data_IF_390030324544
#
_entry.id   IF_390030324544
#
_cell.length_a   1.000
_cell.length_b   1.000
_cell.length_c   1.000
_cell.angle_alpha   90.00
_cell.angle_beta   90.00
_cell.angle_gamma   90.00
#
_symmetry.space_group_name_H-M   'P 1'
#
loop_
_entity.id
_entity.type
_entity.pdbx_description
1 polymer ?
#
# COMPACT_ATOMS: atom_id res chain seq x y z
N UNK A 1 -3.70 -13.45 1.81
CA UNK A 1 -4.33 -14.10 2.96
C UNK A 1 -5.27 -12.36 2.97
N UNK A 2 -7.11 -13.35 3.41
CA UNK A 2 -7.81 -12.16 3.59
C UNK A 2 -7.08 -11.01 4.34
N UNK A 3 -6.60 -10.67 5.64
CA UNK A 3 -6.31 -9.97 6.45
C UNK A 3 -4.54 -9.02 6.07
N UNK A 4 -4.16 -9.73 4.87
CA UNK A 4 -3.24 -9.08 4.45
C UNK A 4 -3.32 -7.63 3.56
N UNK A 5 -2.45 -6.97 2.92
CA UNK A 5 -2.84 -5.57 2.56
C UNK A 5 -3.21 -6.41 0.94
N UNK A 6 -2.43 -6.86 0.68
CA UNK A 6 -1.93 -7.55 -0.83
C UNK A 6 -1.81 -8.80 -0.90
N UNK A 7 -2.24 -9.20 -1.98
CA UNK A 7 -1.79 -11.13 -2.09
C UNK A 7 -0.48 -11.10 -2.57
N UNK A 8 0.33 -9.76 -3.02
CA UNK A 8 1.78 -10.41 -3.71
C UNK A 8 2.47 -9.04 -3.04
N UNK A 9 2.27 -7.78 -2.95
CA UNK A 9 2.83 -6.28 -2.67
C UNK A 9 2.56 -5.85 -1.49
N UNK A 10 3.19 -4.85 -1.02
CA UNK A 10 3.37 -3.70 -0.36
C UNK A 10 3.44 -2.53 -0.52
N UNK A 11 4.78 -2.53 -1.05
CA UNK A 11 5.94 -1.26 -1.87
C UNK A 11 5.27 -0.61 -2.71
N UNK A 12 4.00 -0.64 -3.50
CA UNK A 12 3.81 0.05 -4.21
C UNK A 12 2.45 0.87 -3.98
N UNK A 13 1.60 0.88 -2.81
CA UNK A 13 1.07 1.03 -1.79
C UNK A 13 1.56 2.00 -0.68
N UNK A 14 2.71 1.82 -0.08
CA UNK A 14 3.25 2.58 0.19
C UNK A 14 4.21 3.94 -0.04
N UNK A 15 4.70 3.64 -1.81
CA UNK A 15 5.67 4.67 -2.16
C UNK A 15 4.18 5.65 -2.87
N UNK A 16 2.95 4.60 -3.41
CA UNK A 16 2.26 5.75 -3.85
C UNK A 16 1.42 6.69 -2.70
N UNK A 17 1.29 6.09 -1.90
CA UNK A 17 0.64 6.70 -0.99
C UNK A 17 1.39 8.29 -0.81
N UNK A 18 3.08 7.87 -0.48
CA UNK A 18 4.10 8.79 -0.54
C UNK A 18 3.73 9.73 -1.05
N UNK A 19 3.42 9.21 -2.85
CA UNK A 19 3.34 10.34 -3.73
C UNK A 19 2.12 11.46 -3.90
N UNK A 20 1.20 10.55 -3.03
CA UNK A 20 0.20 11.68 -2.75
C UNK A 20 -0.11 12.37 -1.75
N UNK A 21 1.09 12.48 -1.08
CA UNK A 21 1.12 13.40 0.49
C UNK A 21 1.71 14.72 -0.09
N UNK A 22 0.40 15.57 0.42
CA UNK A 22 0.56 17.27 -0.17
C UNK A 22 0.20 17.26 -1.86
N UNK A 23 -0.01 16.36 -2.48
CA UNK A 23 0.13 16.48 -4.05
C UNK A 23 -1.27 17.50 -4.42
N UNK A 24 -1.46 18.15 -5.24
CA UNK A 24 -2.85 19.17 -5.59
C UNK A 24 -3.31 18.65 -6.95
N UNK A 25 -2.77 17.21 -7.67
CA UNK A 25 -3.30 16.44 -8.56
C UNK A 25 -4.70 16.09 -7.90
N UNK A 26 -5.48 16.16 -9.54
CA UNK A 26 -6.59 15.72 -9.60
C UNK A 26 -7.25 14.18 -10.68
N UNK A 27 -8.39 13.73 -9.92
CA UNK A 27 -8.73 12.82 -11.75
C UNK A 27 -8.90 13.64 -12.42
N UNK A 28 -9.68 13.05 -13.65
CA UNK A 28 -10.60 13.19 -14.88
C UNK A 28 -11.63 14.34 -14.62
N UNK A 29 -12.07 14.19 -13.03
CA UNK A 29 -13.64 14.97 -13.41
C UNK A 29 -12.74 16.27 -12.25
N UNK A 30 -11.60 16.47 -12.16
CA UNK A 30 -10.79 17.53 -11.49
C UNK A 30 -10.79 17.63 -9.89
N UNK A 31 -11.82 15.85 -9.72
CA UNK A 31 -11.81 16.50 -7.92
C UNK A 31 -10.35 15.79 -7.45
N UNK A 32 -10.70 16.26 -5.80
CA UNK A 32 -8.99 15.49 -4.78
C UNK A 32 -9.24 14.54 -4.84
N UNK A 33 -7.68 13.72 -5.02
CA UNK A 33 -7.10 12.44 -4.81
C UNK A 33 -7.34 12.21 -3.84
N UNK A 34 -9.14 12.18 -3.00
CA UNK A 34 -8.27 11.60 -1.78
C UNK A 34 -8.13 9.42 -1.52
N UNK A 35 -7.75 9.34 -0.03
CA UNK A 35 -7.95 7.58 -0.11
C UNK A 35 -8.94 7.08 -0.29
N UNK A 36 -10.07 8.04 -0.01
CA UNK A 36 -11.65 7.38 -0.53
C UNK A 36 -11.79 6.91 -1.96
N UNK A 37 -11.28 8.09 -2.19
CA UNK A 37 -11.29 8.47 -3.96
C UNK A 37 -10.70 7.42 -5.09
N UNK A 38 -9.30 7.95 -4.64
CA UNK A 38 -8.61 6.84 -4.79
C UNK A 38 -8.90 5.15 -4.86
N UNK A 39 -8.72 4.82 -3.76
CA UNK A 39 -9.04 3.11 -3.21
C UNK A 39 -10.35 2.45 -3.84
N UNK A 40 -11.58 3.31 -3.73
CA UNK A 40 -12.72 3.00 -3.99
C UNK A 40 -13.17 3.11 -5.28
N UNK A 41 -13.01 3.98 -5.97
CA UNK A 41 -13.08 3.84 -7.33
C UNK A 41 -12.55 3.78 -8.26
N UNK A 42 -12.65 2.65 -8.88
CA UNK A 42 -11.76 2.03 -9.75
C UNK A 42 -11.00 2.62 -11.26
N UNK A 43 -12.11 3.56 -11.83
CA UNK A 43 -11.80 4.11 -13.09
C UNK A 43 -10.86 5.69 -12.50
N UNK A 44 -11.03 6.55 -10.95
CA UNK A 44 -10.15 7.27 -10.58
C UNK A 44 -8.84 6.42 -11.01
N UNK A 45 -8.29 5.45 -9.54
CA UNK A 45 -7.21 4.30 -9.41
C UNK A 45 -6.73 3.72 -11.43
N UNK A 46 -7.40 3.54 -11.92
CA UNK A 46 -7.23 3.36 -13.48
C UNK A 46 -6.46 4.58 -14.01
N UNK A 47 -7.07 5.90 -14.37
CA UNK A 47 -6.74 7.11 -14.85
C UNK A 47 -5.33 7.22 -14.17
N UNK A 48 -5.25 7.16 -13.07
CA UNK A 48 -3.76 7.75 -11.99
C UNK A 48 -2.61 6.83 -12.47
N UNK A 49 -2.87 5.93 -12.57
CA UNK A 49 -1.87 4.47 -12.70
C UNK A 49 -0.96 4.68 -13.56
N UNK A 50 -0.96 5.39 -14.63
CA UNK A 50 0.26 5.78 -15.55
C UNK A 50 1.55 6.52 -14.77
N UNK A 51 1.27 7.09 -13.81
CA UNK A 51 2.11 7.63 -12.69
C UNK A 51 2.38 7.68 -11.10
N UNK A 52 0.65 7.03 -10.31
CA UNK A 52 0.96 6.56 -9.29
C UNK A 52 0.80 5.29 -9.01
N UNK A 53 2.01 4.82 -8.59
CA UNK A 53 2.17 3.12 -7.65
C UNK A 53 0.88 3.10 -7.05
N UNK A 54 0.25 3.80 -6.56
CA UNK A 54 -1.05 3.29 -5.63
C UNK A 54 -2.10 3.37 -6.56
N UNK A 55 -2.21 4.06 -7.38
CA UNK A 55 -3.45 4.10 -8.79
C UNK A 55 -3.07 2.60 -9.46
N UNK A 56 -1.75 2.46 -9.73
CA UNK A 56 -1.62 1.37 -10.60
C UNK A 56 -1.72 -0.17 -9.51
N UNK A 57 -1.40 -0.33 -8.58
CA UNK A 57 -1.67 -1.02 -7.16
C UNK A 57 -3.28 -1.62 -6.94
N UNK A 58 -3.96 -0.39 -6.80
CA UNK A 58 -5.25 -0.46 -6.59
C UNK A 58 -6.56 -1.03 -8.26
N UNK A 59 -5.41 -0.13 -8.90
CA UNK A 59 -6.14 -0.58 -10.25
C UNK A 59 -5.57 -2.39 -10.61
N UNK A 60 -5.09 -3.00 -10.09
CA UNK A 60 -4.70 -4.50 -10.51
C UNK A 60 -5.40 -5.65 -9.57
N UNK A 61 -5.49 -5.00 -8.35
CA UNK A 61 -6.02 -5.77 -7.31
C UNK A 61 -7.82 -5.80 -8.22
N UNK A 62 -8.12 -4.69 -8.90
CA UNK A 62 -9.78 -4.46 -9.42
C UNK A 62 -9.59 -5.34 -10.89
N UNK A 63 -8.89 -5.72 -11.00
CA UNK A 63 -8.87 -6.74 -12.21
C UNK A 63 -8.55 -7.72 -11.81
N UNK A 64 -8.04 -8.66 -10.75
CA UNK A 64 -7.85 -9.62 -10.58
C UNK A 64 -8.44 -10.73 -9.47
N UNK A 65 -9.12 -9.24 -8.62
CA UNK A 65 -10.59 -9.72 -7.60
C UNK A 65 -12.05 -9.32 -8.15
N UNK A 66 -11.95 -9.92 -8.92
CA UNK A 66 -13.72 -9.78 -9.72
C UNK A 66 -14.50 -10.45 -8.90
N UNK A 67 -15.73 -9.52 -9.49
CA UNK A 67 -17.00 -10.54 -9.12
C UNK A 67 -17.25 -10.14 -7.20
N UNK A 68 -16.34 -9.10 -6.49
CA UNK A 68 -17.42 -9.39 -5.26
C UNK A 68 -16.65 -7.62 -5.38
N UNK A 69 -17.51 -6.76 -4.02
CA UNK A 69 -16.92 -5.47 -3.91
C UNK A 69 -15.43 -5.61 -2.82
N UNK A 70 -14.94 -4.47 -3.26
CA UNK A 70 -13.35 -4.52 -2.58
C UNK A 70 -13.25 -4.56 -1.08
N UNK A 71 -14.65 -4.08 -0.43
CA UNK A 71 -14.71 -4.45 0.88
C UNK A 71 -14.69 -5.95 1.66
N UNK A 72 -14.60 -6.74 0.50
CA UNK A 72 -14.76 -7.75 0.49
C UNK A 72 -13.81 -8.93 0.30
N UNK A 73 -13.27 -8.65 -0.32
CA UNK A 73 -12.09 -9.27 -1.20
C UNK A 73 -10.00 -8.26 -0.96
N UNK A 74 -11.05 -7.57 -0.47
CA UNK A 74 -9.37 -6.90 -0.18
C UNK A 74 -9.74 -5.51 1.33
N UNK A 75 -10.37 -5.87 2.18
CA UNK A 75 -11.06 -5.58 3.41
C UNK A 75 -9.51 -4.68 4.22
N UNK A 76 -8.71 -5.08 4.55
CA UNK A 76 -7.37 -4.40 4.84
C UNK A 76 -7.40 -2.48 3.71
N UNK A 77 -7.62 -2.85 2.53
CA UNK A 77 -7.25 -1.92 1.79
C UNK A 77 -8.45 -0.77 1.64
N UNK A 78 -9.80 -1.50 1.68
CA UNK A 78 -11.14 -0.79 2.50
C UNK A 78 -11.20 0.03 3.53
N UNK A 79 -10.17 -0.92 4.24
CA UNK A 79 -10.35 0.08 5.91
C UNK A 79 -9.23 1.58 5.60
N UNK A 80 -8.01 1.29 5.12
CA UNK A 80 -7.30 2.65 4.50
C UNK A 80 -7.80 3.62 4.03
N UNK A 81 -8.33 3.33 2.74
CA UNK A 81 -9.53 4.06 2.22
C UNK A 81 -10.09 5.24 3.33
N UNK A 82 -10.69 4.41 4.33
CA UNK A 82 -11.53 5.31 5.73
C UNK A 82 -10.41 6.42 6.23
N UNK A 83 -8.83 6.23 6.05
CA UNK A 83 -8.50 7.85 6.85
C UNK A 83 -8.34 9.06 5.57
N UNK A 84 -8.48 10.31 6.34
CA UNK A 84 -8.49 11.33 5.86
C UNK A 84 -7.70 11.78 5.27
N UNK A 85 -6.19 11.65 5.35
CA UNK A 85 -4.87 12.32 4.32
C UNK A 85 -4.10 11.15 4.10
N UNK A 86 -3.12 11.44 2.65
CA UNK A 86 -2.20 10.50 2.46
C UNK A 86 -1.18 10.57 3.65
N UNK A 87 -0.95 11.33 4.54
CA UNK A 87 0.00 11.57 5.37
C UNK A 87 -0.47 10.09 6.19
N UNK A 88 -1.38 10.18 6.66
CA UNK A 88 -2.07 9.01 7.67
C UNK A 88 -1.96 7.89 7.25
N UNK A 89 -2.10 7.40 6.15
CA UNK A 89 -2.11 6.37 4.83
C UNK A 89 -0.51 5.72 4.52
N UNK A 90 0.26 6.97 4.49
CA UNK A 90 1.73 6.41 4.72
C UNK A 90 2.22 5.95 5.63
N UNK A 91 2.09 6.61 7.07
CA UNK A 91 2.58 6.67 8.45
C UNK A 91 1.81 4.79 8.50
N UNK A 92 0.53 4.91 8.48
CA UNK A 92 -0.19 3.46 8.57
C UNK A 92 0.44 2.61 7.88
N UNK A 93 0.61 2.38 6.84
CA UNK A 93 1.52 1.42 5.63
C UNK A 93 2.82 0.85 5.93
N UNK A 94 3.41 2.15 6.10
CA UNK A 94 4.83 2.32 7.29
C UNK A 94 5.08 0.95 7.96
N UNK A 95 4.67 1.76 9.20
CA UNK A 95 3.52 0.84 9.98
C UNK A 95 3.82 -0.76 10.22
N UNK A 96 2.62 -1.08 9.16
CA UNK A 96 2.27 -2.34 8.76
C UNK A 96 3.47 -3.08 8.24
N UNK A 97 4.15 -2.49 7.05
CA UNK A 97 5.21 -2.89 6.16
C UNK A 97 6.30 -3.39 7.87
N UNK A 98 6.58 -2.57 8.67
CA UNK A 98 7.80 -2.55 9.33
C UNK A 98 7.18 -4.31 10.21
N UNK A 99 6.44 -4.14 10.62
CA UNK A 99 5.23 -5.18 11.25
C UNK A 99 4.93 -6.10 11.14
N UNK A 100 4.47 -6.60 9.42
CA UNK A 100 3.61 -7.64 9.25
C UNK A 100 5.06 -7.96 7.92
N UNK A 101 5.82 -7.27 7.27
CA UNK A 101 6.90 -7.82 6.76
C UNK A 101 7.96 -8.03 6.94
N UNK A 102 8.50 -6.62 7.67
CA UNK A 102 9.87 -6.69 8.14
C UNK A 102 10.26 -7.98 9.78
N UNK A 103 9.35 -7.68 10.38
CA UNK A 103 9.14 -8.49 11.74
C UNK A 103 8.15 -9.38 11.46
N UNK A 104 8.22 -10.37 10.34
CA UNK A 104 7.46 -11.68 10.58
C UNK A 104 8.76 -12.40 9.54
N UNK A 105 9.41 -13.41 10.67
CA UNK A 105 10.16 -14.24 10.15
C UNK A 105 9.89 -15.02 9.20
N UNK A 106 8.94 -15.90 8.68
CA UNK A 106 8.28 -16.51 7.69
C UNK A 106 8.70 -15.42 6.49
N UNK A 107 8.15 -14.14 6.52
CA UNK A 107 8.24 -13.44 5.26
C UNK A 107 9.91 -13.28 4.80
N UNK A 108 11.05 -12.85 6.23
CA UNK A 108 12.00 -12.34 6.02
C UNK A 108 12.91 -13.46 6.16
N UNK A 109 12.94 -14.73 5.89
CA UNK A 109 13.83 -15.78 6.62
C UNK A 109 14.84 -15.60 5.28
N UNK A 110 14.44 -15.34 4.40
CA UNK A 110 15.08 -15.38 2.58
C UNK A 110 15.79 -14.18 2.71
N UNK A 111 15.88 -13.16 3.99
CA UNK A 111 16.60 -11.90 3.59
C UNK A 111 17.72 -12.41 3.60
N UNK A 112 18.85 -12.19 2.46
CA UNK A 112 20.46 -12.24 2.08
C UNK A 112 20.63 -11.06 3.14
N UNK A 113 22.18 -11.64 3.77
CA UNK A 113 23.23 -10.32 4.59
C UNK A 113 24.39 -10.55 3.85
N UNK A 114 25.45 -9.67 3.08
CA UNK A 114 26.60 -9.84 2.47
C UNK A 114 27.48 -8.45 3.25
N UNK A 115 28.01 -8.48 2.36
CA UNK A 115 29.25 -7.31 2.05
C UNK A 115 28.22 -6.03 2.21
N UNK A 116 27.07 -5.77 1.46
CA UNK A 116 26.76 -4.34 1.59
C UNK A 116 25.47 -4.31 2.26
N UNK A 117 24.93 -5.14 2.83
CA UNK A 117 23.52 -5.57 4.11
C UNK A 117 24.26 -6.36 4.74
N UNK A 118 24.58 -5.69 5.83
CA UNK A 118 25.27 -6.71 6.85
C UNK A 118 24.12 -6.75 7.95
N UNK A 119 24.51 -8.15 8.24
CA UNK A 119 24.15 -8.85 9.22
C UNK A 119 25.24 -8.19 10.89
N UNK A 120 24.17 -6.55 11.68
CA UNK A 120 24.72 -6.58 12.30
C UNK A 120 24.06 -7.04 14.07
N UNK A 121 25.17 -8.03 14.57
CA UNK A 121 23.87 -8.49 15.48
C UNK A 121 23.52 -7.72 16.68
N UNK A 122 22.07 -7.61 17.18
CA UNK A 122 21.60 -6.36 18.09
C UNK A 122 22.53 -6.98 19.32
N UNK A 123 23.08 -5.71 19.96
CA UNK A 123 23.60 -5.96 21.14
C UNK A 123 22.96 -6.49 22.04
N UNK A 124 23.61 -7.50 22.56
CA UNK A 124 23.15 -8.44 23.81
C UNK A 124 22.43 -7.90 24.85
N UNK A 125 22.34 -6.49 25.16
CA UNK A 125 22.34 -5.70 26.34
C UNK A 125 20.73 -5.13 26.43
N UNK A 126 19.78 -5.86 24.93
CA UNK A 126 18.64 -5.06 25.32
C UNK A 126 17.39 -6.64 25.21
#
# INVERSE_FOLDING_TARGET
GVWGLDDYHHIPFLLGACQLVGSKETDDDGKSLTPERVVRNRPTAESISPWCMLGEAVSFVYQTKTGAPLAETSPMLWEISRLESWERVAKGLLRMYCGEVLGKKPVIQHFYFGSVLKYDQPDSNL
#
